data_IF_122630172741
#
_entry.id   IF_122630172741
#
_cell.length_a   1.000
_cell.length_b   1.000
_cell.length_c   1.000
_cell.angle_alpha   90.00
_cell.angle_beta   90.00
_cell.angle_gamma   90.00
#
_symmetry.space_group_name_H-M   'P 1'
#
loop_
_entity.id
_entity.type
_entity.pdbx_description
1 polymer ?
2 non-polymer ?
3 non-polymer ?
4 water ?
#
# COMPACT_ATOMS: atom_id res chain seq x y z
N UNK A 4 13.70 0.38 28.26
CA UNK A 4 12.49 0.16 27.37
C UNK A 4 12.95 -0.44 26.05
N UNK A 5 12.65 -1.74 25.78
CA UNK A 5 13.16 -2.41 24.59
C UNK A 5 12.48 -1.84 23.34
N UNK A 6 13.17 -1.85 22.20
CA UNK A 6 12.56 -1.36 20.94
C UNK A 6 11.70 -2.48 20.37
N UNK A 7 10.57 -2.14 19.73
CA UNK A 7 9.68 -3.16 19.24
C UNK A 7 10.23 -3.89 18.02
N UNK A 8 9.81 -5.15 17.89
CA UNK A 8 10.08 -6.04 16.74
C UNK A 8 8.86 -6.03 15.81
N UNK A 9 7.71 -5.67 16.37
CA UNK A 9 6.39 -5.69 15.70
C UNK A 9 5.59 -4.46 16.15
N UNK A 10 4.79 -3.91 15.24
CA UNK A 10 3.78 -2.88 15.59
C UNK A 10 2.48 -3.29 14.92
N UNK A 11 1.40 -2.69 15.37
CA UNK A 11 0.13 -2.85 14.67
C UNK A 11 -0.26 -1.51 14.10
N UNK A 12 -0.82 -1.61 12.91
CA UNK A 12 -1.19 -0.43 12.10
C UNK A 12 -2.67 -0.55 11.76
N UNK A 13 -3.41 0.51 12.04
CA UNK A 13 -4.80 0.67 11.58
C UNK A 13 -4.80 1.50 10.30
N UNK A 14 -5.48 0.98 9.29
CA UNK A 14 -5.76 1.70 8.03
C UNK A 14 -7.26 1.91 7.94
N UNK A 15 -7.71 3.13 7.78
CA UNK A 15 -9.11 3.41 7.51
C UNK A 15 -9.28 4.13 6.19
N UNK A 16 -10.31 3.79 5.44
CA UNK A 16 -10.72 4.57 4.27
C UNK A 16 -12.21 4.84 4.37
N UNK A 17 -12.58 6.11 4.18
CA UNK A 17 -14.00 6.49 4.18
C UNK A 17 -14.24 7.61 3.19
N UNK A 18 -15.08 7.36 2.22
CA UNK A 18 -15.68 8.42 1.39
C UNK A 18 -16.89 8.97 2.13
N UNK A 19 -16.73 10.17 2.65
CA UNK A 19 -17.68 10.82 3.56
C UNK A 19 -18.87 11.44 2.80
N UNK A 20 -18.87 11.46 1.47
CA UNK A 20 -20.01 11.94 0.70
C UNK A 20 -20.33 13.39 1.00
N UNK A 21 -19.30 14.16 1.35
CA UNK A 21 -19.37 15.63 1.55
C UNK A 21 -20.28 15.96 2.75
N UNK A 22 -20.52 15.00 3.64
CA UNK A 22 -21.41 15.20 4.82
C UNK A 22 -20.57 15.11 6.08
N UNK A 23 -20.90 15.89 7.13
CA UNK A 23 -20.23 15.74 8.41
C UNK A 23 -20.47 14.35 8.98
N UNK A 24 -19.52 13.80 9.76
CA UNK A 24 -19.73 12.49 10.33
C UNK A 24 -20.75 12.54 11.46
N UNK A 25 -21.21 11.37 11.93
CA UNK A 25 -22.12 11.34 13.07
C UNK A 25 -21.30 11.57 14.35
N UNK A 26 -21.97 11.64 15.49
CA UNK A 26 -21.26 12.03 16.73
C UNK A 26 -20.33 10.89 17.19
N UNK A 27 -20.60 9.65 16.82
CA UNK A 27 -19.79 8.50 17.26
C UNK A 27 -19.31 7.71 16.05
N UNK A 28 -17.99 7.56 15.92
CA UNK A 28 -17.42 6.76 14.79
C UNK A 28 -16.43 5.74 15.37
N UNK A 29 -16.51 5.45 16.67
CA UNK A 29 -15.56 4.53 17.33
C UNK A 29 -15.54 3.11 16.73
N UNK A 30 -16.67 2.65 16.17
CA UNK A 30 -16.79 1.30 15.56
C UNK A 30 -15.75 1.15 14.45
N UNK A 31 -15.45 2.23 13.73
CA UNK A 31 -14.44 2.20 12.64
C UNK A 31 -13.07 1.85 13.21
N UNK A 32 -12.65 2.56 14.24
CA UNK A 32 -11.30 2.38 14.82
C UNK A 32 -11.19 1.08 15.60
N UNK A 33 -12.32 0.51 16.02
CA UNK A 33 -12.40 -0.78 16.73
C UNK A 33 -12.53 -1.95 15.76
N UNK A 34 -12.61 -1.71 14.45
CA UNK A 34 -12.75 -2.78 13.45
C UNK A 34 -13.97 -3.65 13.78
N UNK A 35 -15.11 -2.99 14.00
CA UNK A 35 -16.42 -3.63 14.31
C UNK A 35 -17.39 -3.43 13.14
N UNK A 36 -18.13 -4.49 12.79
CA UNK A 36 -19.17 -4.42 11.78
C UNK A 36 -19.19 -5.71 11.05
N UNK A 37 -19.03 -5.64 9.73
CA UNK A 37 -19.04 -6.82 8.84
C UNK A 37 -17.60 -7.14 8.41
N UNK A 38 -17.39 -8.39 8.01
CA UNK A 38 -16.12 -8.84 7.45
C UNK A 38 -15.29 -9.54 8.49
N UNK A 39 -13.97 -9.36 8.39
CA UNK A 39 -12.99 -9.92 9.34
C UNK A 39 -12.77 -8.85 10.41
N UNK A 40 -13.42 -9.04 11.57
CA UNK A 40 -13.50 -8.01 12.62
C UNK A 40 -12.53 -8.37 13.75
N UNK A 41 -12.27 -7.35 14.56
CA UNK A 41 -11.33 -7.46 15.68
C UNK A 41 -12.06 -8.01 16.92
N UNK A 42 -11.36 -8.82 17.68
CA UNK A 42 -11.90 -9.42 18.91
C UNK A 42 -12.20 -8.33 19.96
N UNK A 43 -13.35 -8.48 20.61
CA UNK A 43 -13.76 -7.52 21.68
C UNK A 43 -12.69 -7.38 22.75
N UNK A 44 -11.94 -8.44 23.01
CA UNK A 44 -10.94 -8.45 24.11
C UNK A 44 -9.79 -7.49 23.80
N UNK A 45 -9.66 -7.03 22.54
CA UNK A 45 -8.61 -6.07 22.13
C UNK A 45 -9.05 -4.62 22.16
N UNK A 46 -10.30 -4.31 22.53
CA UNK A 46 -10.88 -2.98 22.31
C UNK A 46 -10.07 -1.89 22.99
N UNK A 47 -9.45 -2.16 24.15
CA UNK A 47 -8.74 -1.07 24.85
C UNK A 47 -7.30 -0.98 24.39
N UNK A 48 -6.84 -1.93 23.59
CA UNK A 48 -5.42 -2.01 23.18
C UNK A 48 -5.24 -1.07 22.00
N UNK A 49 -4.43 -0.02 22.11
CA UNK A 49 -4.29 0.92 21.01
C UNK A 49 -3.42 0.26 19.94
N UNK A 50 -3.75 0.53 18.69
CA UNK A 50 -2.79 0.32 17.62
C UNK A 50 -1.64 1.32 17.80
N UNK A 51 -0.50 0.96 17.25
CA UNK A 51 0.70 1.83 17.34
C UNK A 51 0.54 3.06 16.47
N UNK A 52 -0.02 2.86 15.28
CA UNK A 52 -0.15 3.92 14.24
C UNK A 52 -1.55 3.78 13.68
N UNK A 53 -2.28 4.90 13.59
CA UNK A 53 -3.58 4.97 12.89
C UNK A 53 -3.38 5.84 11.66
N UNK A 54 -3.75 5.31 10.48
CA UNK A 54 -3.69 6.06 9.21
C UNK A 54 -5.10 6.13 8.67
N UNK A 55 -5.61 7.35 8.53
CA UNK A 55 -7.04 7.64 8.21
C UNK A 55 -7.17 8.38 6.88
N UNK A 56 -7.68 7.68 5.85
CA UNK A 56 -7.83 8.27 4.50
C UNK A 56 -9.29 8.60 4.34
N UNK A 57 -9.58 9.83 4.00
CA UNK A 57 -10.93 10.22 3.62
C UNK A 57 -10.96 10.71 2.18
N UNK A 58 -12.14 10.63 1.63
CA UNK A 58 -12.49 11.18 0.29
C UNK A 58 -13.79 11.94 0.45
N UNK A 59 -14.00 12.94 -0.40
CA UNK A 59 -15.22 13.77 -0.30
C UNK A 59 -15.37 14.27 1.14
N UNK A 60 -14.26 14.66 1.76
CA UNK A 60 -14.22 15.09 3.17
C UNK A 60 -14.57 16.58 3.24
N UNK A 61 -15.67 16.95 3.91
CA UNK A 61 -16.13 18.34 3.94
C UNK A 61 -15.51 19.16 5.08
N UNK A 62 -14.73 18.50 5.92
CA UNK A 62 -14.25 19.09 7.18
C UNK A 62 -12.93 19.82 6.93
N UNK A 63 -12.64 20.80 7.77
CA UNK A 63 -11.28 21.36 7.83
C UNK A 63 -10.36 20.32 8.49
N UNK A 64 -9.05 20.46 8.30
CA UNK A 64 -8.08 19.58 8.95
C UNK A 64 -8.30 19.67 10.47
N UNK A 65 -8.54 20.89 10.96
CA UNK A 65 -8.69 21.05 12.41
C UNK A 65 -9.94 20.27 12.88
N UNK A 66 -11.05 20.46 12.20
CA UNK A 66 -12.31 19.79 12.58
C UNK A 66 -12.07 18.28 12.65
N UNK A 67 -11.44 17.70 11.63
CA UNK A 67 -11.32 16.23 11.55
C UNK A 67 -10.31 15.74 12.57
N UNK A 68 -9.19 16.44 12.77
CA UNK A 68 -8.22 16.08 13.80
C UNK A 68 -8.87 16.01 15.18
N UNK A 69 -9.70 17.02 15.48
CA UNK A 69 -10.52 17.11 16.72
C UNK A 69 -11.26 15.77 16.91
N UNK A 70 -12.07 15.40 15.92
CA UNK A 70 -12.93 14.21 15.97
C UNK A 70 -12.08 12.95 16.11
N UNK A 71 -11.03 12.87 15.33
CA UNK A 71 -10.18 11.66 15.37
C UNK A 71 -9.54 11.51 16.74
N UNK A 72 -8.87 12.54 17.19
CA UNK A 72 -8.15 12.41 18.48
C UNK A 72 -9.09 12.08 19.64
N UNK A 73 -10.24 12.76 19.70
CA UNK A 73 -11.29 12.54 20.74
C UNK A 73 -11.74 11.08 20.68
N UNK A 74 -12.01 10.57 19.48
CA UNK A 74 -12.51 9.19 19.27
C UNK A 74 -11.48 8.16 19.76
N UNK A 75 -10.19 8.38 19.48
CA UNK A 75 -9.16 7.43 19.92
C UNK A 75 -8.99 7.58 21.45
N UNK A 76 -9.06 8.80 21.97
CA UNK A 76 -8.94 8.99 23.45
C UNK A 76 -10.08 8.22 24.15
N UNK A 77 -11.29 8.32 23.63
CA UNK A 77 -12.45 7.63 24.22
C UNK A 77 -12.22 6.12 24.23
N UNK A 78 -11.72 5.57 23.12
CA UNK A 78 -11.50 4.11 22.98
C UNK A 78 -10.39 3.62 23.91
N UNK A 79 -9.26 4.35 23.98
CA UNK A 79 -8.01 3.79 24.49
C UNK A 79 -7.55 4.52 25.75
N UNK A 80 -8.10 5.70 26.02
CA UNK A 80 -7.58 6.64 27.06
C UNK A 80 -6.17 7.12 26.74
N UNK A 81 -5.74 7.03 25.48
CA UNK A 81 -4.41 7.55 25.03
C UNK A 81 -4.65 8.79 24.20
N UNK A 82 -3.84 9.82 24.43
CA UNK A 82 -3.82 11.05 23.61
C UNK A 82 -2.79 10.87 22.52
N UNK A 83 -3.26 10.60 21.30
CA UNK A 83 -2.36 10.32 20.19
C UNK A 83 -1.68 11.61 19.71
N UNK A 84 -0.49 11.45 19.15
CA UNK A 84 0.28 12.55 18.55
C UNK A 84 0.02 12.57 17.06
N UNK A 85 -0.06 13.77 16.48
CA UNK A 85 -0.25 13.92 15.03
C UNK A 85 1.12 13.80 14.36
N UNK A 86 1.29 12.81 13.51
CA UNK A 86 2.54 12.58 12.75
C UNK A 86 2.49 13.46 11.52
N UNK A 87 1.37 13.45 10.82
CA UNK A 87 1.26 14.12 9.51
C UNK A 87 -0.21 14.25 9.14
N UNK A 88 -0.52 15.30 8.40
CA UNK A 88 -1.84 15.47 7.76
C UNK A 88 -1.58 16.14 6.42
N UNK A 89 -2.24 15.68 5.38
CA UNK A 89 -2.10 16.26 4.05
C UNK A 89 -3.42 16.12 3.32
N UNK A 90 -3.88 17.20 2.70
CA UNK A 90 -5.16 17.26 2.00
C UNK A 90 -4.95 17.80 0.60
N UNK A 91 -5.53 17.13 -0.38
CA UNK A 91 -5.65 17.62 -1.77
C UNK A 91 -7.13 17.70 -2.07
N UNK A 92 -7.63 18.91 -2.23
CA UNK A 92 -9.07 19.11 -2.50
C UNK A 92 -9.82 18.49 -1.32
N UNK A 93 -10.60 17.44 -1.53
CA UNK A 93 -11.40 16.80 -0.46
C UNK A 93 -10.86 15.40 -0.15
N UNK A 94 -9.60 15.13 -0.56
CA UNK A 94 -8.88 13.86 -0.30
C UNK A 94 -7.88 14.10 0.82
N UNK A 95 -7.94 13.37 1.92
CA UNK A 95 -7.09 13.67 3.07
C UNK A 95 -6.49 12.40 3.66
N UNK A 96 -5.31 12.56 4.21
CA UNK A 96 -4.67 11.50 4.99
C UNK A 96 -4.21 12.09 6.32
N UNK A 97 -4.50 11.38 7.39
CA UNK A 97 -4.04 11.71 8.76
C UNK A 97 -3.26 10.54 9.31
N UNK A 98 -2.11 10.79 9.90
CA UNK A 98 -1.34 9.74 10.58
C UNK A 98 -1.22 10.15 12.04
N UNK A 99 -1.69 9.26 12.90
CA UNK A 99 -1.64 9.45 14.37
C UNK A 99 -0.80 8.32 14.94
N UNK A 100 -0.04 8.60 16.00
CA UNK A 100 0.76 7.54 16.62
C UNK A 100 0.76 7.69 18.13
N UNK A 101 0.95 6.56 18.83
CA UNK A 101 1.15 6.54 20.30
C UNK A 101 2.19 7.59 20.65
N UNK A 102 2.06 8.30 21.78
CA UNK A 102 3.10 9.21 22.22
C UNK A 102 4.49 8.60 22.41
N UNK A 103 4.55 7.36 22.83
CA UNK A 103 5.85 6.66 23.06
C UNK A 103 6.61 6.55 21.74
N UNK A 104 5.94 6.72 20.59
CA UNK A 104 6.62 6.52 19.28
C UNK A 104 7.20 7.82 18.72
N UNK A 105 6.96 8.93 19.42
CA UNK A 105 7.32 10.25 18.89
C UNK A 105 8.78 10.31 18.44
N UNK A 106 9.69 9.70 19.22
CA UNK A 106 11.16 9.76 18.98
C UNK A 106 11.63 8.47 18.27
N UNK A 107 10.67 7.68 17.77
CA UNK A 107 10.99 6.53 16.86
C UNK A 107 10.65 6.92 15.42
N UNK A 108 9.91 7.99 15.25
CA UNK A 108 9.40 8.40 13.93
C UNK A 108 10.22 9.57 13.40
N UNK A 109 10.70 9.48 12.18
CA UNK A 109 11.52 10.54 11.58
C UNK A 109 11.30 10.57 10.07
N UNK A 110 11.92 11.52 9.39
CA UNK A 110 11.89 11.57 7.90
C UNK A 110 10.45 11.57 7.40
N UNK A 111 9.63 12.45 7.95
CA UNK A 111 8.21 12.48 7.56
C UNK A 111 8.13 13.23 6.25
N UNK A 112 7.51 12.59 5.26
CA UNK A 112 7.25 13.17 3.92
C UNK A 112 5.73 13.18 3.72
N UNK A 113 5.26 14.13 2.89
CA UNK A 113 3.88 14.17 2.41
C UNK A 113 3.96 14.58 0.96
N UNK A 114 3.00 14.14 0.19
CA UNK A 114 2.90 14.59 -1.21
C UNK A 114 1.48 14.31 -1.72
N UNK A 115 1.18 14.83 -2.89
CA UNK A 115 -0.09 14.53 -3.57
C UNK A 115 0.16 14.40 -5.06
N UNK A 116 -0.75 13.75 -5.73
CA UNK A 116 -0.78 13.68 -7.20
C UNK A 116 -2.21 13.99 -7.64
N UNK A 117 -2.37 14.88 -8.59
CA UNK A 117 -3.64 15.20 -9.25
C UNK A 117 -3.75 14.35 -10.51
N UNK A 118 -4.82 13.55 -10.66
CA UNK A 118 -4.92 12.68 -11.87
C UNK A 118 -5.73 13.37 -12.98
N UNK A 119 -5.49 12.98 -14.24
CA UNK A 119 -6.27 13.45 -15.40
C UNK A 119 -5.80 14.79 -15.96
N UNK A 120 -6.36 15.20 -17.10
CA UNK A 120 -5.95 16.42 -17.88
C UNK A 120 -7.21 17.21 -18.28
N UNK A 121 -7.28 18.50 -17.91
CA UNK A 121 -8.29 19.51 -18.33
C UNK A 121 -9.68 19.16 -17.77
N UNK A 122 -10.56 18.54 -18.58
CA UNK A 122 -11.85 17.90 -18.16
C UNK A 122 -11.65 17.11 -16.85
N UNK A 123 -10.69 16.18 -16.87
CA UNK A 123 -10.51 15.07 -15.90
C UNK A 123 -9.47 15.44 -14.83
N UNK A 124 -8.93 16.67 -14.84
CA UNK A 124 -8.16 17.26 -13.71
C UNK A 124 -9.08 18.19 -12.92
N UNK A 125 -9.23 17.93 -11.62
CA UNK A 125 -9.93 18.88 -10.74
C UNK A 125 -10.53 18.27 -9.49
N UNK A 126 -10.74 16.95 -9.43
CA UNK A 126 -11.06 16.44 -8.07
C UNK A 126 -10.52 15.08 -7.63
N UNK A 127 -9.94 14.30 -8.56
CA UNK A 127 -9.43 12.93 -8.30
C UNK A 127 -7.89 12.96 -8.19
N UNK A 128 -7.34 12.06 -7.36
CA UNK A 128 -5.91 11.94 -7.19
C UNK A 128 -5.60 11.25 -5.90
N UNK A 129 -4.46 11.56 -5.32
CA UNK A 129 -3.99 10.80 -4.15
C UNK A 129 -3.24 11.76 -3.26
N UNK A 130 -3.25 11.45 -1.97
CA UNK A 130 -2.30 12.01 -1.00
C UNK A 130 -1.50 10.88 -0.39
N UNK A 131 -0.34 11.19 0.13
CA UNK A 131 0.51 10.18 0.74
C UNK A 131 1.34 10.71 1.86
N UNK A 132 1.77 9.79 2.71
CA UNK A 132 2.69 10.06 3.83
C UNK A 132 3.71 8.95 3.85
N UNK A 133 4.93 9.29 4.16
CA UNK A 133 5.97 8.32 4.52
C UNK A 133 6.77 8.77 5.71
N UNK A 134 7.37 7.81 6.37
CA UNK A 134 8.29 8.09 7.48
C UNK A 134 9.10 6.83 7.78
N UNK A 135 10.12 7.02 8.58
CA UNK A 135 10.86 5.92 9.20
C UNK A 135 10.30 5.68 10.58
N UNK A 136 10.09 4.42 10.93
CA UNK A 136 9.79 3.96 12.28
C UNK A 136 11.01 3.15 12.70
N UNK A 137 11.89 3.74 13.47
CA UNK A 137 13.22 3.13 13.77
C UNK A 137 13.85 2.71 12.44
N UNK A 138 14.22 1.45 12.24
CA UNK A 138 14.94 1.08 11.02
C UNK A 138 14.03 0.69 9.87
N UNK A 139 12.73 0.96 9.96
CA UNK A 139 11.74 0.44 8.98
C UNK A 139 11.07 1.63 8.31
N UNK A 140 11.02 1.58 6.98
CA UNK A 140 10.33 2.63 6.18
C UNK A 140 8.88 2.23 5.91
N UNK A 141 7.99 3.18 6.14
CA UNK A 141 6.54 2.97 6.00
C UNK A 141 5.99 4.01 5.04
N UNK A 142 5.21 3.59 4.06
CA UNK A 142 4.51 4.51 3.16
C UNK A 142 3.02 4.24 3.15
N UNK A 143 2.25 5.29 2.94
CA UNK A 143 0.77 5.23 3.00
C UNK A 143 0.24 6.09 1.88
N UNK A 144 -0.66 5.53 1.07
CA UNK A 144 -1.27 6.26 -0.07
C UNK A 144 -2.78 6.15 0.07
N UNK A 145 -3.46 7.30 0.09
CA UNK A 145 -4.93 7.42 0.02
C UNK A 145 -5.30 7.99 -1.32
N UNK A 146 -5.93 7.20 -2.18
CA UNK A 146 -6.33 7.65 -3.52
C UNK A 146 -7.84 7.61 -3.68
N UNK A 147 -8.35 8.58 -4.39
CA UNK A 147 -9.73 8.67 -4.89
C UNK A 147 -9.62 8.58 -6.41
N UNK A 148 -9.88 7.42 -6.98
CA UNK A 148 -9.71 7.21 -8.43
C UNK A 148 -11.01 7.56 -9.15
N UNK A 149 -10.90 7.60 -10.48
CA UNK A 149 -12.01 7.95 -11.36
C UNK A 149 -13.21 7.07 -11.06
N UNK A 150 -14.42 7.66 -11.07
CA UNK A 150 -15.69 6.93 -10.82
C UNK A 150 -16.28 6.40 -12.11
N UNK A 151 -17.22 5.52 -11.96
CA UNK A 151 -18.03 5.05 -13.09
C UNK A 151 -17.68 3.64 -13.48
N UNK A 152 -18.69 2.79 -13.63
CA UNK A 152 -18.45 1.38 -13.97
C UNK A 152 -17.67 1.20 -15.28
N UNK A 153 -17.81 2.16 -16.19
CA UNK A 153 -17.28 2.08 -17.57
C UNK A 153 -15.79 2.45 -17.61
N UNK A 154 -15.22 2.95 -16.50
CA UNK A 154 -13.90 3.61 -16.51
C UNK A 154 -12.80 2.84 -15.75
N UNK A 155 -12.83 1.52 -15.79
CA UNK A 155 -11.78 0.78 -15.06
C UNK A 155 -10.41 1.10 -15.67
N UNK A 156 -10.33 1.30 -16.99
CA UNK A 156 -9.00 1.60 -17.61
C UNK A 156 -8.47 2.92 -17.09
N UNK A 157 -9.36 3.93 -16.96
CA UNK A 157 -8.99 5.26 -16.41
C UNK A 157 -8.44 5.05 -14.98
N UNK A 158 -9.12 4.23 -14.19
CA UNK A 158 -8.65 3.97 -12.81
C UNK A 158 -7.23 3.42 -12.88
N UNK A 159 -7.00 2.46 -13.77
CA UNK A 159 -5.66 1.82 -13.87
C UNK A 159 -4.60 2.89 -14.27
N UNK A 160 -5.00 3.81 -15.12
CA UNK A 160 -4.14 4.93 -15.54
C UNK A 160 -3.87 5.83 -14.33
N UNK A 161 -4.92 6.09 -13.54
CA UNK A 161 -4.78 6.96 -12.35
C UNK A 161 -3.74 6.30 -11.43
N UNK A 162 -3.90 5.01 -11.17
CA UNK A 162 -2.96 4.23 -10.36
C UNK A 162 -1.50 4.44 -10.84
N UNK A 163 -1.27 4.29 -12.15
CA UNK A 163 0.11 4.37 -12.67
C UNK A 163 0.63 5.80 -12.51
N UNK A 164 -0.21 6.83 -12.76
CA UNK A 164 0.24 8.23 -12.53
C UNK A 164 0.60 8.44 -11.06
N UNK A 165 -0.20 7.91 -10.14
CA UNK A 165 0.07 8.10 -8.70
C UNK A 165 1.39 7.41 -8.33
N UNK A 166 1.53 6.18 -8.82
CA UNK A 166 2.70 5.28 -8.60
C UNK A 166 3.97 6.01 -9.05
N UNK A 167 3.89 6.66 -10.21
CA UNK A 167 5.06 7.32 -10.83
C UNK A 167 5.38 8.61 -10.11
N UNK A 168 4.38 9.41 -9.77
CA UNK A 168 4.65 10.84 -9.49
C UNK A 168 4.54 11.19 -8.02
N UNK A 169 4.08 10.27 -7.17
CA UNK A 169 4.01 10.61 -5.76
C UNK A 169 5.42 10.52 -5.18
N UNK A 170 5.90 11.61 -4.61
CA UNK A 170 7.32 11.73 -4.21
C UNK A 170 7.43 11.54 -2.72
N UNK A 171 7.52 10.29 -2.28
CA UNK A 171 7.66 9.97 -0.85
C UNK A 171 8.94 9.18 -0.68
N UNK A 172 9.36 9.01 0.56
CA UNK A 172 10.51 8.18 0.89
C UNK A 172 11.80 8.84 0.49
N UNK A 173 12.83 8.01 0.42
CA UNK A 173 14.24 8.48 0.34
C UNK A 173 14.51 8.92 -1.10
N UNK A 174 14.68 10.19 -1.37
CA UNK A 174 14.93 10.73 -2.74
C UNK A 174 16.21 10.16 -3.34
N UNK A 175 17.16 9.70 -2.47
CA UNK A 175 18.39 9.06 -2.99
C UNK A 175 18.06 7.79 -3.75
N UNK A 176 16.85 7.23 -3.55
CA UNK A 176 16.47 6.00 -4.27
C UNK A 176 15.92 6.38 -5.64
N UNK A 177 16.70 7.11 -6.43
CA UNK A 177 16.17 7.81 -7.61
C UNK A 177 15.60 6.88 -8.66
N UNK A 178 16.07 5.64 -8.90
CA UNK A 178 15.46 4.80 -9.92
C UNK A 178 14.13 4.17 -9.48
N UNK A 179 13.77 4.35 -8.21
CA UNK A 179 12.66 3.56 -7.61
C UNK A 179 11.44 4.43 -7.37
N UNK A 180 10.29 3.91 -7.78
CA UNK A 180 9.00 4.53 -7.43
C UNK A 180 8.54 4.06 -6.04
N UNK A 181 7.40 4.60 -5.61
CA UNK A 181 6.91 4.27 -4.23
C UNK A 181 6.70 2.76 -4.07
N UNK A 182 6.51 1.99 -5.13
CA UNK A 182 6.27 0.52 -4.97
C UNK A 182 7.55 -0.22 -4.57
N UNK A 183 8.70 0.47 -4.49
CA UNK A 183 9.97 -0.14 -4.05
C UNK A 183 10.61 0.64 -2.90
N UNK A 184 10.06 1.76 -2.43
CA UNK A 184 10.83 2.59 -1.49
C UNK A 184 10.61 2.23 -0.02
N UNK A 185 9.65 1.37 0.28
CA UNK A 185 9.19 1.15 1.67
C UNK A 185 9.26 -0.32 2.06
N UNK A 186 9.66 -0.59 3.29
CA UNK A 186 9.53 -1.93 3.90
C UNK A 186 8.08 -2.38 3.76
N UNK A 187 7.15 -1.47 4.07
CA UNK A 187 5.69 -1.73 4.04
C UNK A 187 5.03 -0.52 3.38
N UNK A 188 4.29 -0.77 2.31
CA UNK A 188 3.47 0.23 1.61
C UNK A 188 2.00 -0.16 1.68
N UNK A 189 1.17 0.76 2.17
CA UNK A 189 -0.28 0.52 2.27
C UNK A 189 -0.93 1.50 1.31
N UNK A 190 -1.76 0.97 0.42
CA UNK A 190 -2.45 1.82 -0.56
C UNK A 190 -3.93 1.53 -0.43
N UNK A 191 -4.68 2.57 -0.18
CA UNK A 191 -6.11 2.45 0.20
C UNK A 191 -6.84 3.62 -0.44
N UNK A 192 -8.15 3.60 -0.31
CA UNK A 192 -8.98 4.72 -0.71
C UNK A 192 -10.27 4.27 -1.36
N UNK A 193 -10.97 5.25 -1.94
CA UNK A 193 -12.09 5.01 -2.86
C UNK A 193 -11.52 4.76 -4.23
N UNK A 194 -11.08 3.53 -4.41
CA UNK A 194 -10.48 3.10 -5.69
C UNK A 194 -11.55 3.02 -6.77
N UNK A 195 -12.81 2.89 -6.42
CA UNK A 195 -13.93 3.10 -7.37
C UNK A 195 -14.08 1.98 -8.38
N UNK A 196 -13.44 0.84 -8.22
CA UNK A 196 -13.74 -0.33 -9.05
C UNK A 196 -15.10 -0.91 -8.64
N UNK A 197 -15.81 -1.40 -9.64
CA UNK A 197 -17.22 -1.80 -9.53
C UNK A 197 -17.42 -3.27 -9.79
N UNK A 198 -18.58 -3.74 -9.38
CA UNK A 198 -19.04 -5.10 -9.71
C UNK A 198 -19.64 -4.99 -11.08
N UNK A 199 -18.96 -5.57 -12.06
CA UNK A 199 -19.31 -5.50 -13.51
C UNK A 199 -20.31 -6.61 -13.84
N UNK A 200 -21.59 -6.31 -13.62
CA UNK A 200 -22.71 -7.17 -14.00
C UNK A 200 -23.70 -6.27 -14.73
N UNK A 201 -24.61 -6.89 -15.52
CA UNK A 201 -25.63 -6.11 -16.22
C UNK A 201 -26.47 -5.32 -15.22
N UNK A 202 -26.87 -4.10 -15.59
CA UNK A 202 -27.59 -3.14 -14.69
C UNK A 202 -28.98 -3.69 -14.34
N UNK A 203 -29.53 -4.57 -15.17
CA UNK A 203 -30.85 -5.23 -14.93
C UNK A 203 -30.68 -6.44 -13.99
N UNK A 204 -29.46 -6.76 -13.57
CA UNK A 204 -29.22 -7.68 -12.44
C UNK A 204 -29.17 -6.94 -11.09
N UNK A 205 -29.48 -5.65 -11.02
CA UNK A 205 -29.36 -4.88 -9.77
C UNK A 205 -30.08 -5.58 -8.62
N UNK A 206 -31.33 -5.99 -8.79
CA UNK A 206 -32.09 -6.52 -7.66
C UNK A 206 -31.53 -7.90 -7.30
N UNK A 207 -31.07 -8.67 -8.28
CA UNK A 207 -30.41 -9.97 -8.03
C UNK A 207 -29.19 -9.72 -7.15
N UNK A 208 -28.40 -8.73 -7.52
CA UNK A 208 -27.19 -8.41 -6.71
C UNK A 208 -27.56 -8.09 -5.26
N UNK A 209 -28.57 -7.27 -5.07
CA UNK A 209 -29.03 -6.89 -3.72
C UNK A 209 -29.46 -8.12 -2.92
N UNK A 210 -30.18 -9.04 -3.56
CA UNK A 210 -30.65 -10.27 -2.86
C UNK A 210 -29.44 -11.15 -2.51
N UNK A 211 -28.39 -11.19 -3.35
CA UNK A 211 -27.15 -11.95 -3.00
C UNK A 211 -26.52 -11.29 -1.76
N UNK A 212 -26.46 -9.95 -1.75
CA UNK A 212 -25.88 -9.24 -0.58
C UNK A 212 -26.66 -9.55 0.72
N UNK A 213 -27.99 -9.55 0.67
CA UNK A 213 -28.83 -9.84 1.85
C UNK A 213 -28.62 -11.26 2.36
N UNK A 214 -28.21 -12.18 1.50
CA UNK A 214 -27.89 -13.59 1.85
C UNK A 214 -26.43 -13.74 2.28
N UNK A 215 -25.66 -12.65 2.21
CA UNK A 215 -24.20 -12.69 2.52
C UNK A 215 -23.49 -13.67 1.59
N UNK A 216 -23.91 -13.72 0.34
CA UNK A 216 -23.36 -14.62 -0.69
C UNK A 216 -22.59 -13.74 -1.66
N UNK A 217 -21.31 -13.53 -1.38
CA UNK A 217 -20.49 -12.54 -2.12
C UNK A 217 -19.76 -13.19 -3.29
N UNK A 218 -19.67 -14.52 -3.39
CA UNK A 218 -18.74 -15.18 -4.33
C UNK A 218 -19.05 -14.78 -5.77
N UNK A 219 -20.32 -14.81 -6.17
CA UNK A 219 -20.71 -14.53 -7.56
C UNK A 219 -20.57 -13.02 -7.81
N UNK A 220 -20.46 -12.21 -6.77
CA UNK A 220 -20.27 -10.76 -7.00
C UNK A 220 -18.77 -10.50 -7.10
N UNK A 221 -17.97 -11.01 -6.16
CA UNK A 221 -16.50 -10.77 -6.17
C UNK A 221 -15.86 -11.31 -7.47
N UNK A 222 -16.43 -12.33 -8.09
CA UNK A 222 -15.87 -12.85 -9.36
C UNK A 222 -16.05 -11.82 -10.48
N UNK A 223 -16.84 -10.77 -10.27
CA UNK A 223 -17.03 -9.69 -11.26
C UNK A 223 -16.49 -8.36 -10.74
N UNK A 224 -15.86 -8.37 -9.57
CA UNK A 224 -15.24 -7.13 -9.04
C UNK A 224 -14.08 -6.71 -9.96
N UNK A 225 -14.13 -5.50 -10.47
CA UNK A 225 -13.14 -5.04 -11.45
C UNK A 225 -11.75 -4.97 -10.84
N UNK A 226 -11.58 -4.66 -9.58
CA UNK A 226 -10.22 -4.60 -9.03
C UNK A 226 -9.62 -6.03 -9.01
N UNK A 227 -10.35 -7.01 -8.52
CA UNK A 227 -9.86 -8.42 -8.53
C UNK A 227 -9.56 -8.83 -9.97
N UNK A 228 -10.45 -8.56 -10.92
CA UNK A 228 -10.25 -9.09 -12.30
C UNK A 228 -9.09 -8.35 -12.94
N UNK A 229 -9.00 -7.03 -12.78
CA UNK A 229 -7.89 -6.26 -13.35
C UNK A 229 -6.57 -6.72 -12.74
N UNK A 230 -6.55 -6.96 -11.43
CA UNK A 230 -5.32 -7.45 -10.74
C UNK A 230 -4.96 -8.83 -11.28
N UNK A 231 -5.94 -9.71 -11.50
CA UNK A 231 -5.69 -11.09 -11.99
C UNK A 231 -5.07 -11.04 -13.39
N UNK A 232 -5.46 -10.04 -14.19
CA UNK A 232 -4.92 -9.85 -15.57
C UNK A 232 -3.68 -8.96 -15.57
N UNK A 233 -3.17 -8.58 -14.40
CA UNK A 233 -1.89 -7.84 -14.25
C UNK A 233 -2.03 -6.48 -14.91
N UNK A 234 -3.22 -5.88 -14.77
CA UNK A 234 -3.47 -4.53 -15.35
C UNK A 234 -3.25 -3.44 -14.33
N UNK A 235 -3.15 -3.79 -13.03
CA UNK A 235 -3.10 -2.77 -11.96
C UNK A 235 -2.64 -3.47 -10.69
N UNK A 236 -1.98 -2.73 -9.79
CA UNK A 236 -1.63 -3.20 -8.45
C UNK A 236 -0.84 -4.53 -8.52
N UNK A 237 0.05 -4.63 -9.47
CA UNK A 237 0.94 -5.79 -9.60
C UNK A 237 1.78 -5.86 -8.31
N UNK A 238 1.82 -7.04 -7.74
CA UNK A 238 2.67 -7.42 -6.58
C UNK A 238 2.15 -6.84 -5.29
N UNK A 239 0.92 -6.33 -5.28
CA UNK A 239 0.20 -5.98 -4.04
C UNK A 239 -0.63 -7.15 -3.58
N UNK A 240 -1.00 -7.11 -2.29
CA UNK A 240 -1.89 -8.10 -1.61
C UNK A 240 -3.18 -7.39 -1.19
N UNK A 241 -4.29 -8.13 -1.12
CA UNK A 241 -5.52 -7.64 -0.48
C UNK A 241 -6.04 -8.85 0.29
N UNK A 242 -6.52 -8.60 1.51
CA UNK A 242 -7.21 -9.62 2.34
C UNK A 242 -8.53 -10.00 1.65
N UNK A 243 -8.97 -11.25 1.83
CA UNK A 243 -10.27 -11.70 1.29
C UNK A 243 -11.36 -10.79 1.80
N UNK A 244 -12.27 -10.43 0.93
CA UNK A 244 -13.43 -9.57 1.23
C UNK A 244 -14.57 -10.43 1.70
N UNK A 245 -15.02 -10.17 2.92
CA UNK A 245 -16.10 -10.97 3.57
C UNK A 245 -17.17 -10.05 4.12
N UNK A 246 -17.22 -8.80 3.65
CA UNK A 246 -18.18 -7.76 4.05
C UNK A 246 -18.99 -7.34 2.82
N UNK A 247 -20.20 -6.79 3.04
CA UNK A 247 -21.05 -6.39 1.91
C UNK A 247 -20.39 -5.24 1.17
N UNK A 248 -20.74 -5.07 -0.12
CA UNK A 248 -20.36 -3.85 -0.85
C UNK A 248 -20.60 -2.60 -0.03
N UNK A 249 -19.66 -1.66 -0.11
CA UNK A 249 -19.67 -0.47 0.76
C UNK A 249 -20.27 0.74 0.05
N UNK A 250 -20.80 0.55 -1.14
CA UNK A 250 -21.33 1.64 -1.99
C UNK A 250 -22.39 0.99 -2.87
N UNK A 251 -23.48 1.67 -3.26
CA UNK A 251 -23.87 2.99 -2.88
C UNK A 251 -25.14 2.88 -2.03
N UNK A 252 -25.06 3.35 -0.80
CA UNK A 252 -26.19 3.30 0.18
C UNK A 252 -27.03 4.57 0.12
N UNK A 253 -28.32 4.42 0.42
CA UNK A 253 -29.16 5.54 0.88
C UNK A 253 -28.56 6.02 2.21
N UNK A 254 -28.47 7.32 2.43
CA UNK A 254 -27.96 7.88 3.70
C UNK A 254 -28.95 7.62 4.84
N UNK A 255 -28.44 7.53 6.07
CA UNK A 255 -29.16 7.48 7.36
C UNK A 255 -29.71 6.07 7.62
N UNK A 256 -29.48 5.13 6.71
CA UNK A 256 -29.78 3.71 6.95
C UNK A 256 -28.65 2.91 6.32
N UNK A 257 -28.55 1.60 6.56
CA UNK A 257 -27.75 0.74 5.64
C UNK A 257 -28.67 -0.30 5.05
N UNK A 258 -29.98 -0.07 5.09
CA UNK A 258 -30.92 -1.14 4.68
C UNK A 258 -31.17 -1.08 3.17
N UNK A 259 -30.70 -0.02 2.47
CA UNK A 259 -31.05 0.18 1.06
C UNK A 259 -29.81 0.59 0.27
N UNK A 260 -29.60 -0.09 -0.83
CA UNK A 260 -28.65 0.34 -1.87
C UNK A 260 -29.36 1.21 -2.88
N UNK A 261 -28.82 2.39 -3.14
CA UNK A 261 -29.34 3.38 -4.11
C UNK A 261 -28.54 3.23 -5.38
N UNK A 262 -29.02 2.42 -6.32
CA UNK A 262 -28.25 2.09 -7.53
C UNK A 262 -28.78 2.73 -8.83
N UNK A 263 -30.03 3.20 -8.81
CA UNK A 263 -30.76 3.65 -10.04
C UNK A 263 -30.10 4.94 -10.58
N UNK A 264 -30.12 5.11 -11.90
CA UNK A 264 -29.55 6.29 -12.56
C UNK A 264 -30.42 7.50 -12.21
N UNK A 265 -29.75 8.60 -11.97
CA UNK A 265 -30.36 9.88 -11.50
C UNK A 265 -29.62 11.02 -12.21
N UNK A 266 -30.27 12.19 -12.35
CA UNK A 266 -29.53 13.37 -12.84
C UNK A 266 -28.26 13.53 -11.99
N UNK A 267 -28.37 13.35 -10.67
CA UNK A 267 -27.24 13.61 -9.75
C UNK A 267 -26.09 12.61 -10.00
N UNK A 268 -26.34 11.47 -10.63
CA UNK A 268 -25.26 10.50 -10.97
C UNK A 268 -24.79 10.65 -12.42
N UNK A 269 -25.17 11.71 -13.13
CA UNK A 269 -24.91 11.79 -14.57
C UNK A 269 -25.61 10.71 -15.35
N UNK A 270 -26.78 10.27 -14.86
CA UNK A 270 -27.56 9.18 -15.49
C UNK A 270 -26.77 7.89 -15.57
N UNK A 271 -25.94 7.67 -14.55
CA UNK A 271 -25.16 6.42 -14.36
C UNK A 271 -25.93 5.57 -13.33
N UNK A 272 -25.84 4.24 -13.50
CA UNK A 272 -26.17 3.28 -12.44
C UNK A 272 -24.95 3.10 -11.55
N UNK A 273 -25.23 2.94 -10.29
CA UNK A 273 -24.18 2.56 -9.32
C UNK A 273 -24.61 1.24 -8.70
N UNK A 274 -24.39 0.14 -9.41
CA UNK A 274 -24.62 -1.20 -8.83
C UNK A 274 -23.74 -1.33 -7.59
N UNK A 275 -24.22 -2.03 -6.55
CA UNK A 275 -23.45 -2.24 -5.33
C UNK A 275 -22.06 -2.75 -5.65
N UNK A 276 -21.09 -2.08 -5.04
CA UNK A 276 -19.68 -2.31 -5.38
C UNK A 276 -18.78 -2.14 -4.15
N UNK A 277 -17.65 -2.78 -4.23
CA UNK A 277 -16.57 -2.65 -3.23
C UNK A 277 -15.62 -1.54 -3.69
N UNK A 278 -16.09 -0.30 -3.60
CA UNK A 278 -15.29 0.87 -4.04
C UNK A 278 -14.09 1.11 -3.13
N UNK A 279 -14.22 0.74 -1.88
CA UNK A 279 -13.41 1.23 -0.75
C UNK A 279 -12.49 0.12 -0.26
N UNK A 280 -11.20 0.23 -0.46
CA UNK A 280 -10.30 -0.94 -0.41
C UNK A 280 -8.99 -0.58 0.30
N UNK A 281 -8.34 -1.61 0.82
CA UNK A 281 -7.01 -1.53 1.41
C UNK A 281 -6.15 -2.63 0.81
N UNK A 282 -5.04 -2.25 0.23
CA UNK A 282 -4.03 -3.18 -0.31
C UNK A 282 -2.68 -2.86 0.29
N UNK A 283 -1.76 -3.80 0.22
CA UNK A 283 -0.41 -3.52 0.71
C UNK A 283 0.65 -4.25 -0.12
N UNK A 284 1.86 -3.78 0.04
CA UNK A 284 3.04 -4.45 -0.56
C UNK A 284 4.17 -4.25 0.42
N UNK A 285 4.75 -5.33 0.87
CA UNK A 285 5.88 -5.34 1.81
C UNK A 285 7.05 -6.01 1.13
N UNK A 286 8.24 -5.64 1.51
CA UNK A 286 9.46 -6.29 0.98
C UNK A 286 9.40 -7.77 1.31
N UNK A 287 10.08 -8.58 0.48
CA UNK A 287 10.06 -10.02 0.65
C UNK A 287 10.56 -10.44 2.03
N UNK A 288 9.85 -11.40 2.62
CA UNK A 288 10.25 -12.08 3.88
C UNK A 288 10.27 -11.10 5.03
N UNK A 289 9.41 -10.09 4.95
CA UNK A 289 9.11 -9.29 6.15
C UNK A 289 7.73 -9.68 6.66
N UNK A 290 7.60 -9.72 7.96
CA UNK A 290 6.33 -10.10 8.65
C UNK A 290 5.29 -9.03 8.34
N UNK A 291 4.17 -9.44 7.75
CA UNK A 291 3.01 -8.53 7.62
C UNK A 291 1.80 -9.45 7.63
N UNK A 292 0.89 -9.23 8.54
CA UNK A 292 -0.31 -10.10 8.70
C UNK A 292 -1.53 -9.20 8.86
N UNK A 293 -2.50 -9.33 7.97
CA UNK A 293 -3.77 -8.62 8.10
C UNK A 293 -4.57 -9.28 9.21
N UNK A 294 -4.93 -8.48 10.22
CA UNK A 294 -5.68 -8.93 11.42
C UNK A 294 -7.17 -8.63 11.26
N UNK A 295 -7.54 -7.62 10.45
CA UNK A 295 -8.95 -7.24 10.27
C UNK A 295 -9.07 -6.62 8.88
N UNK A 296 -10.25 -6.78 8.31
CA UNK A 296 -10.61 -6.17 7.02
C UNK A 296 -12.11 -6.24 6.89
N UNK A 297 -12.76 -5.09 7.06
CA UNK A 297 -14.20 -5.07 7.07
C UNK A 297 -14.78 -3.70 6.97
N UNK A 298 -16.09 -3.60 7.13
CA UNK A 298 -16.79 -2.30 7.05
C UNK A 298 -17.68 -2.09 8.25
N UNK A 299 -17.88 -0.84 8.63
CA UNK A 299 -18.80 -0.54 9.72
C UNK A 299 -20.23 -0.64 9.22
N UNK A 300 -21.12 -0.87 10.17
CA UNK A 300 -22.58 -1.02 9.93
C UNK A 300 -23.37 0.14 10.51
N UNK A 301 -22.77 0.94 11.39
CA UNK A 301 -23.49 1.92 12.22
C UNK A 301 -23.11 3.37 11.89
N UNK A 302 -22.38 3.63 10.80
CA UNK A 302 -21.96 5.00 10.40
C UNK A 302 -22.60 5.23 9.05
N UNK A 303 -23.60 6.12 9.00
CA UNK A 303 -24.60 6.16 7.90
C UNK A 303 -24.75 7.57 7.30
N UNK A 304 -23.83 8.49 7.57
CA UNK A 304 -23.94 9.89 7.06
C UNK A 304 -23.61 9.94 5.58
N UNK A 305 -22.86 8.97 5.08
CA UNK A 305 -22.40 8.94 3.70
C UNK A 305 -23.11 7.84 2.91
N UNK A 306 -22.98 7.90 1.60
CA UNK A 306 -23.45 6.83 0.69
C UNK A 306 -22.38 5.75 0.58
N UNK A 307 -21.24 5.92 1.25
CA UNK A 307 -20.25 4.85 1.47
C UNK A 307 -20.23 4.48 2.94
N UNK A 308 -19.91 3.22 3.23
CA UNK A 308 -19.54 2.83 4.59
C UNK A 308 -18.03 2.86 4.76
N UNK A 309 -17.54 3.31 5.90
CA UNK A 309 -16.12 3.23 6.23
C UNK A 309 -15.63 1.77 6.13
N UNK A 310 -14.38 1.62 5.72
CA UNK A 310 -13.65 0.34 5.69
C UNK A 310 -12.47 0.51 6.64
N UNK A 311 -12.17 -0.58 7.34
CA UNK A 311 -11.01 -0.69 8.22
C UNK A 311 -10.18 -1.90 7.81
N UNK A 312 -8.89 -1.80 8.04
CA UNK A 312 -7.97 -2.92 7.98
C UNK A 312 -6.93 -2.73 9.05
N UNK A 313 -6.52 -3.82 9.67
CA UNK A 313 -5.42 -3.75 10.65
C UNK A 313 -4.36 -4.79 10.29
N UNK A 314 -3.15 -4.41 10.64
CA UNK A 314 -1.98 -5.22 10.32
C UNK A 314 -1.01 -5.33 11.49
N UNK A 315 -0.44 -6.52 11.68
CA UNK A 315 0.87 -6.72 12.34
C UNK A 315 1.94 -6.43 11.30
N UNK A 316 2.93 -5.61 11.65
CA UNK A 316 4.01 -5.29 10.69
C UNK A 316 5.33 -5.44 11.41
N UNK A 317 6.21 -6.26 10.88
CA UNK A 317 7.56 -6.36 11.43
C UNK A 317 8.32 -5.06 11.28
N UNK A 318 9.05 -4.70 12.33
CA UNK A 318 9.92 -3.52 12.33
C UNK A 318 11.27 -3.88 12.91
N UNK A 319 12.28 -3.10 12.56
CA UNK A 319 13.67 -3.30 13.06
C UNK A 319 14.13 -2.08 13.82
N UNK A 320 15.16 -2.28 14.64
CA UNK A 320 15.80 -1.22 15.47
C UNK A 320 16.66 -0.32 14.58
N UNK A 321 17.07 0.83 15.12
CA UNK A 321 18.10 1.71 14.50
C UNK A 321 19.50 1.28 14.95
N UNK A 322 20.10 0.34 14.25
CA UNK A 322 21.33 -0.37 14.64
C UNK A 322 22.59 0.50 14.58
N UNK A 323 23.36 0.48 15.68
CA UNK A 323 24.71 1.10 15.79
C UNK A 323 25.71 0.01 16.20
N UNK A 324 26.79 -0.10 15.45
CA UNK A 324 27.95 -0.94 15.85
C UNK A 324 29.16 -0.02 16.11
N UNK A 325 30.26 -0.64 16.52
CA UNK A 325 31.58 0.01 16.72
C UNK A 325 32.05 0.60 15.38
N UNK A 326 31.70 -0.07 14.29
CA UNK A 326 32.08 0.29 12.88
C UNK A 326 30.96 1.17 12.31
N UNK A 327 30.07 0.62 11.48
CA UNK A 327 29.01 1.41 10.86
C UNK A 327 27.88 1.67 11.86
N UNK A 328 27.03 2.70 11.65
CA UNK A 328 27.22 3.70 10.58
C UNK A 328 28.49 4.59 10.67
N UNK A 329 28.95 5.05 9.50
CA UNK A 329 30.10 5.95 9.33
C UNK A 329 31.33 5.25 8.80
N UNK A 330 31.25 3.93 8.65
CA UNK A 330 32.31 3.14 7.99
C UNK A 330 31.71 1.78 7.61
N UNK A 331 32.48 1.00 6.87
CA UNK A 331 32.17 -0.41 6.54
C UNK A 331 32.60 -1.31 7.71
N UNK A 332 32.08 -2.52 7.72
CA UNK A 332 32.46 -3.60 8.67
C UNK A 332 33.09 -4.70 7.83
N UNK A 333 34.40 -4.86 7.90
CA UNK A 333 35.14 -5.73 6.96
C UNK A 333 34.67 -7.18 7.10
N UNK A 334 33.95 -7.52 8.17
CA UNK A 334 33.52 -8.93 8.43
C UNK A 334 32.26 -9.25 7.61
N UNK A 335 31.66 -8.26 6.96
CA UNK A 335 30.46 -8.44 6.11
C UNK A 335 30.75 -8.33 4.63
N UNK A 336 30.08 -9.12 3.80
CA UNK A 336 30.10 -8.95 2.33
C UNK A 336 28.89 -9.64 1.69
N UNK A 337 28.48 -9.07 0.58
CA UNK A 337 27.41 -9.67 -0.26
C UNK A 337 27.99 -9.89 -1.65
N UNK A 338 27.99 -11.15 -2.08
CA UNK A 338 28.46 -11.59 -3.40
C UNK A 338 27.30 -12.22 -4.19
N UNK A 339 27.42 -12.14 -5.51
CA UNK A 339 26.41 -12.55 -6.52
C UNK A 339 27.10 -13.46 -7.54
N UNK A 340 26.50 -14.61 -7.79
CA UNK A 340 27.09 -15.59 -8.72
C UNK A 340 26.05 -15.84 -9.80
N UNK A 341 26.50 -16.15 -11.04
CA UNK A 341 25.63 -16.68 -12.11
C UNK A 341 24.38 -15.77 -12.23
N UNK A 342 24.53 -14.44 -12.18
CA UNK A 342 23.33 -13.54 -12.24
C UNK A 342 23.03 -13.12 -13.69
N UNK A 343 21.75 -13.04 -13.99
CA UNK A 343 21.33 -12.51 -15.30
C UNK A 343 19.95 -11.88 -15.16
N UNK A 344 19.75 -10.86 -15.97
CA UNK A 344 18.46 -10.16 -16.09
C UNK A 344 17.85 -10.65 -17.40
N UNK A 345 16.57 -10.94 -17.40
CA UNK A 345 15.77 -11.24 -18.61
C UNK A 345 14.87 -10.03 -18.79
N UNK A 346 14.97 -9.36 -19.92
CA UNK A 346 14.19 -8.13 -20.13
C UNK A 346 13.22 -8.34 -21.28
N UNK A 347 12.07 -7.69 -21.18
CA UNK A 347 11.03 -7.71 -22.25
C UNK A 347 11.33 -6.67 -23.34
N UNK A 348 12.24 -5.73 -23.10
CA UNK A 348 12.54 -4.63 -24.05
C UNK A 348 12.91 -5.18 -25.43
N UNK A 349 12.44 -4.51 -26.45
CA UNK A 349 12.77 -4.83 -27.86
C UNK A 349 14.07 -4.11 -28.25
N UNK A 350 14.59 -3.24 -27.38
CA UNK A 350 15.76 -2.37 -27.65
C UNK A 350 17.05 -3.19 -27.51
N UNK A 351 18.13 -2.73 -28.17
CA UNK A 351 19.53 -3.21 -28.04
C UNK A 351 20.41 -2.01 -27.67
N UNK A 352 20.66 -1.84 -26.37
CA UNK A 352 21.66 -0.96 -25.70
C UNK A 352 22.40 -1.87 -24.71
N UNK A 353 23.50 -1.44 -24.16
CA UNK A 353 24.14 -2.14 -23.03
C UNK A 353 23.42 -1.75 -21.73
N UNK A 354 23.46 -2.65 -20.77
CA UNK A 354 22.84 -2.42 -19.44
C UNK A 354 23.86 -2.64 -18.33
N UNK A 355 23.71 -1.89 -17.25
CA UNK A 355 24.41 -2.11 -15.99
C UNK A 355 23.39 -2.13 -14.84
N UNK A 356 23.81 -2.64 -13.68
CA UNK A 356 22.97 -2.66 -12.47
C UNK A 356 23.38 -1.56 -11.51
N UNK A 357 22.40 -1.08 -10.76
CA UNK A 357 22.67 -0.34 -9.50
C UNK A 357 22.07 -1.07 -8.33
N UNK A 358 22.84 -1.18 -7.26
CA UNK A 358 22.43 -1.81 -5.98
C UNK A 358 22.21 -0.67 -5.00
N UNK A 359 21.00 -0.55 -4.46
CA UNK A 359 20.72 0.44 -3.42
C UNK A 359 20.24 -0.22 -2.14
N UNK A 360 20.79 0.17 -1.01
CA UNK A 360 20.30 -0.36 0.27
C UNK A 360 20.82 0.52 1.38
N UNK A 361 20.01 0.65 2.43
CA UNK A 361 20.39 1.32 3.70
C UNK A 361 21.60 0.64 4.34
N UNK A 362 21.86 -0.63 4.02
CA UNK A 362 23.00 -1.37 4.62
C UNK A 362 24.33 -0.96 3.93
N UNK A 363 24.28 -0.16 2.86
CA UNK A 363 25.49 0.35 2.13
C UNK A 363 25.69 1.82 2.39
N UNK A 364 26.96 2.27 2.32
CA UNK A 364 27.23 3.71 2.57
C UNK A 364 26.63 4.51 1.43
N UNK A 365 26.68 3.98 0.21
CA UNK A 365 25.93 4.56 -0.92
C UNK A 365 25.75 3.49 -2.00
N UNK A 366 24.96 3.84 -3.00
CA UNK A 366 24.58 2.86 -4.06
C UNK A 366 25.82 2.46 -4.86
N UNK A 367 25.73 1.29 -5.44
CA UNK A 367 26.86 0.67 -6.17
C UNK A 367 26.43 0.42 -7.60
N UNK A 368 27.27 0.79 -8.55
CA UNK A 368 27.03 0.67 -10.01
C UNK A 368 27.95 -0.42 -10.57
N UNK A 369 27.37 -1.47 -11.16
CA UNK A 369 28.11 -2.61 -11.73
C UNK A 369 28.75 -2.19 -13.06
N UNK A 370 29.62 -3.07 -13.56
CA UNK A 370 30.05 -3.07 -14.97
C UNK A 370 28.84 -3.42 -15.83
N UNK A 371 28.92 -3.13 -17.11
CA UNK A 371 27.93 -3.59 -18.11
C UNK A 371 27.90 -5.11 -18.17
N UNK A 372 26.70 -5.66 -18.29
CA UNK A 372 26.47 -7.06 -18.60
C UNK A 372 26.70 -7.35 -20.07
N UNK A 373 26.67 -8.63 -20.40
CA UNK A 373 26.81 -9.13 -21.78
C UNK A 373 25.43 -9.55 -22.27
N UNK A 374 24.96 -8.88 -23.29
CA UNK A 374 23.66 -9.19 -23.90
C UNK A 374 23.71 -10.49 -24.69
N UNK A 375 22.75 -11.39 -24.48
CA UNK A 375 22.52 -12.51 -25.42
C UNK A 375 21.04 -12.59 -25.74
N UNK A 376 20.67 -13.37 -26.74
CA UNK A 376 19.28 -13.61 -27.19
C UNK A 376 18.75 -14.85 -26.44
N UNK A 377 17.61 -14.75 -25.76
CA UNK A 377 16.88 -15.89 -25.17
C UNK A 377 16.27 -16.78 -26.26
N UNK A 378 15.90 -18.01 -25.92
CA UNK A 378 15.41 -19.05 -26.88
C UNK A 378 14.02 -18.69 -27.40
N UNK A 379 13.30 -17.79 -26.70
CA UNK A 379 11.91 -17.40 -27.05
C UNK A 379 11.87 -15.92 -27.44
N UNK A 380 13.00 -15.34 -27.91
CA UNK A 380 13.10 -13.96 -28.42
C UNK A 380 13.64 -12.93 -27.41
N UNK A 381 13.81 -13.29 -26.13
CA UNK A 381 14.05 -12.31 -25.02
C UNK A 381 15.45 -11.72 -25.10
N UNK A 382 15.63 -10.54 -24.51
CA UNK A 382 17.00 -10.08 -24.18
C UNK A 382 17.42 -10.64 -22.82
N UNK A 383 18.54 -11.36 -22.78
CA UNK A 383 19.15 -11.85 -21.52
C UNK A 383 20.41 -11.03 -21.32
N UNK A 384 20.57 -10.40 -20.17
CA UNK A 384 21.78 -9.60 -19.86
C UNK A 384 22.57 -10.41 -18.84
N UNK A 385 23.74 -10.90 -19.22
CA UNK A 385 24.52 -11.80 -18.34
C UNK A 385 25.53 -10.98 -17.56
N UNK A 386 25.53 -11.13 -16.25
CA UNK A 386 26.53 -10.54 -15.34
C UNK A 386 27.55 -11.58 -14.92
N UNK A 387 27.25 -12.86 -15.14
CA UNK A 387 28.03 -14.02 -14.66
C UNK A 387 28.49 -13.80 -13.22
N UNK A 388 29.81 -13.77 -13.04
CA UNK A 388 30.48 -13.69 -11.72
C UNK A 388 31.06 -12.29 -11.63
N UNK A 389 30.58 -11.35 -12.46
CA UNK A 389 31.22 -10.02 -12.66
C UNK A 389 30.67 -8.97 -11.68
N UNK A 390 29.57 -9.21 -10.96
CA UNK A 390 28.96 -8.13 -10.13
C UNK A 390 29.90 -7.80 -8.97
N UNK A 391 29.97 -6.53 -8.49
CA UNK A 391 30.85 -6.20 -7.38
C UNK A 391 30.45 -6.95 -6.09
N UNK A 392 31.42 -6.96 -5.18
CA UNK A 392 31.23 -7.43 -3.79
C UNK A 392 30.72 -6.22 -3.02
N UNK A 393 29.53 -6.33 -2.39
CA UNK A 393 28.92 -5.21 -1.63
C UNK A 393 29.46 -5.27 -0.21
N UNK A 394 29.76 -4.09 0.31
CA UNK A 394 30.41 -3.92 1.64
C UNK A 394 29.41 -3.28 2.56
N UNK A 395 28.71 -4.08 3.39
CA UNK A 395 27.72 -3.50 4.30
C UNK A 395 28.40 -2.73 5.43
N UNK A 396 27.65 -1.78 5.99
CA UNK A 396 28.12 -0.89 7.10
C UNK A 396 28.21 -1.65 8.41
N UNK A 397 27.43 -2.70 8.54
CA UNK A 397 27.30 -3.51 9.78
C UNK A 397 27.27 -4.98 9.38
N UNK A 398 28.05 -5.81 10.05
CA UNK A 398 28.26 -7.24 9.68
C UNK A 398 27.44 -8.14 10.59
N UNK A 399 26.89 -7.60 11.68
CA UNK A 399 26.15 -8.40 12.69
C UNK A 399 24.96 -9.04 11.95
N UNK A 400 24.79 -10.37 12.00
CA UNK A 400 23.70 -11.02 11.26
C UNK A 400 22.33 -10.61 11.76
N UNK A 401 22.21 -10.20 13.02
CA UNK A 401 20.90 -9.75 13.60
C UNK A 401 20.47 -8.47 12.90
N UNK A 402 21.41 -7.75 12.33
CA UNK A 402 21.09 -6.59 11.46
C UNK A 402 21.01 -7.05 10.01
N UNK A 403 22.06 -7.68 9.50
CA UNK A 403 22.23 -7.78 8.03
C UNK A 403 21.14 -8.68 7.42
N UNK A 404 20.72 -9.75 8.12
CA UNK A 404 19.74 -10.72 7.60
C UNK A 404 18.36 -10.04 7.49
N UNK A 405 18.15 -8.92 8.17
CA UNK A 405 16.86 -8.18 8.08
C UNK A 405 16.88 -7.14 6.95
N UNK A 406 17.95 -7.03 6.16
CA UNK A 406 18.07 -5.96 5.16
C UNK A 406 17.64 -6.46 3.78
N UNK A 407 17.55 -5.54 2.84
CA UNK A 407 17.09 -5.78 1.47
C UNK A 407 17.96 -4.99 0.52
N UNK A 408 18.17 -5.56 -0.67
CA UNK A 408 18.91 -4.89 -1.77
C UNK A 408 17.92 -4.57 -2.88
N UNK A 409 17.75 -3.28 -3.17
CA UNK A 409 17.02 -2.83 -4.38
C UNK A 409 17.98 -2.89 -5.57
N UNK A 410 17.48 -3.39 -6.68
CA UNK A 410 18.23 -3.53 -7.96
C UNK A 410 17.49 -2.74 -9.01
N UNK A 411 18.24 -1.88 -9.71
CA UNK A 411 17.76 -1.29 -10.97
C UNK A 411 18.70 -1.76 -12.07
N UNK A 412 18.13 -2.09 -13.19
CA UNK A 412 18.90 -2.35 -14.43
C UNK A 412 18.72 -1.11 -15.29
N UNK A 413 19.85 -0.48 -15.63
CA UNK A 413 19.85 0.81 -16.36
C UNK A 413 20.56 0.70 -17.71
N UNK A 414 20.02 1.40 -18.68
CA UNK A 414 20.64 1.58 -20.00
C UNK A 414 21.93 2.40 -19.88
N UNK A 415 23.02 1.91 -20.46
CA UNK A 415 24.29 2.67 -20.51
C UNK A 415 24.09 3.96 -21.30
N UNK A 416 23.29 3.90 -22.37
CA UNK A 416 23.07 5.01 -23.34
C UNK A 416 22.30 6.15 -22.64
N UNK A 417 21.29 5.83 -21.84
CA UNK A 417 20.35 6.86 -21.34
C UNK A 417 20.39 7.01 -19.82
N UNK A 418 20.98 6.04 -19.09
CA UNK A 418 20.95 5.98 -17.61
C UNK A 418 19.49 5.87 -17.09
N UNK A 419 18.58 5.44 -17.97
CA UNK A 419 17.17 5.26 -17.51
C UNK A 419 17.00 3.82 -17.03
N UNK A 420 16.29 3.69 -15.89
CA UNK A 420 15.95 2.33 -15.39
C UNK A 420 14.96 1.64 -16.34
N UNK A 421 15.26 0.39 -16.71
CA UNK A 421 14.35 -0.47 -17.47
C UNK A 421 13.62 -1.44 -16.55
N UNK A 422 14.03 -1.50 -15.28
CA UNK A 422 13.39 -2.45 -14.37
C UNK A 422 13.99 -2.33 -12.99
N UNK A 423 13.12 -2.50 -12.01
CA UNK A 423 13.44 -2.39 -10.58
C UNK A 423 12.92 -3.61 -9.86
N UNK A 424 13.68 -4.06 -8.88
CA UNK A 424 13.26 -5.18 -8.03
C UNK A 424 13.96 -5.16 -6.70
N UNK A 425 13.71 -6.17 -5.87
CA UNK A 425 14.18 -6.19 -4.49
C UNK A 425 14.52 -7.62 -4.09
N UNK A 426 15.66 -7.76 -3.45
CA UNK A 426 16.17 -9.06 -2.94
C UNK A 426 16.24 -9.00 -1.41
N UNK A 427 15.64 -9.95 -0.70
CA UNK A 427 15.80 -10.05 0.78
C UNK A 427 17.13 -10.73 1.12
N UNK A 428 17.78 -10.24 2.15
CA UNK A 428 18.95 -10.92 2.76
C UNK A 428 18.56 -11.88 3.89
N UNK A 429 17.27 -12.20 4.04
CA UNK A 429 16.75 -13.14 5.07
C UNK A 429 16.98 -14.58 4.57
N UNK A 430 18.25 -14.97 4.43
CA UNK A 430 18.64 -16.23 3.75
C UNK A 430 18.46 -17.43 4.68
N UNK A 431 18.40 -18.59 4.07
CA UNK A 431 18.39 -19.86 4.80
C UNK A 431 19.76 -20.16 5.39
N UNK A 432 20.81 -19.59 4.86
CA UNK A 432 22.20 -19.89 5.28
C UNK A 432 23.10 -18.73 4.91
N UNK A 433 24.19 -18.58 5.64
CA UNK A 433 25.27 -17.64 5.29
C UNK A 433 26.47 -18.44 4.77
N UNK A 434 27.37 -17.76 4.09
CA UNK A 434 28.59 -18.34 3.50
C UNK A 434 28.20 -19.52 2.60
N UNK A 435 27.01 -19.48 1.97
CA UNK A 435 26.43 -20.58 1.16
C UNK A 435 25.84 -19.96 -0.10
N UNK A 436 26.12 -20.50 -1.27
CA UNK A 436 25.47 -20.02 -2.53
C UNK A 436 24.00 -20.40 -2.52
N UNK A 437 23.10 -19.42 -2.66
CA UNK A 437 21.67 -19.69 -2.59
C UNK A 437 21.00 -18.99 -3.76
N UNK A 438 19.96 -19.58 -4.35
CA UNK A 438 19.26 -18.89 -5.44
C UNK A 438 18.62 -17.57 -4.92
N UNK A 439 18.63 -16.55 -5.77
CA UNK A 439 17.85 -15.30 -5.55
C UNK A 439 17.04 -15.03 -6.80
N UNK A 440 15.98 -14.25 -6.61
CA UNK A 440 15.03 -13.95 -7.70
C UNK A 440 14.25 -12.71 -7.29
N UNK A 441 14.05 -11.82 -8.24
CA UNK A 441 13.01 -10.78 -8.16
C UNK A 441 12.42 -10.55 -9.54
N UNK A 442 11.11 -10.32 -9.65
CA UNK A 442 10.56 -9.74 -10.86
C UNK A 442 11.12 -8.32 -10.96
N UNK A 443 11.16 -7.81 -12.19
CA UNK A 443 11.55 -6.41 -12.44
C UNK A 443 10.34 -5.68 -13.01
N UNK A 444 10.11 -4.48 -12.50
CA UNK A 444 9.02 -3.63 -12.99
C UNK A 444 9.57 -2.25 -13.33
N UNK A 445 8.79 -1.53 -14.10
CA UNK A 445 9.07 -0.12 -14.40
C UNK A 445 7.74 0.57 -14.58
N UNK A 446 7.55 1.65 -13.83
CA UNK A 446 6.23 2.28 -13.71
C UNK A 446 5.21 1.22 -13.24
N UNK A 447 5.68 0.28 -12.44
CA UNK A 447 4.83 -0.74 -11.82
C UNK A 447 4.35 -1.80 -12.79
N UNK A 448 4.84 -1.79 -14.04
CA UNK A 448 4.49 -2.84 -15.01
C UNK A 448 5.66 -3.83 -15.09
N UNK A 449 5.36 -5.11 -15.32
CA UNK A 449 6.42 -6.12 -15.46
C UNK A 449 7.30 -5.85 -16.69
N UNK A 450 8.60 -5.79 -16.51
CA UNK A 450 9.54 -5.54 -17.60
C UNK A 450 10.59 -6.65 -17.71
N UNK A 451 10.63 -7.56 -16.75
CA UNK A 451 11.65 -8.60 -16.80
C UNK A 451 11.81 -9.28 -15.46
N UNK A 452 12.92 -9.92 -15.32
CA UNK A 452 13.31 -10.72 -14.15
C UNK A 452 14.81 -10.62 -13.89
N UNK A 453 15.17 -10.77 -12.63
CA UNK A 453 16.58 -10.87 -12.24
C UNK A 453 16.74 -12.12 -11.39
N UNK A 454 17.69 -12.96 -11.77
CA UNK A 454 17.92 -14.19 -10.99
C UNK A 454 19.39 -14.53 -10.96
N UNK A 455 19.76 -15.31 -9.95
CA UNK A 455 21.15 -15.75 -9.82
C UNK A 455 21.33 -16.37 -8.46
N UNK A 456 22.53 -16.22 -7.93
CA UNK A 456 22.82 -16.77 -6.59
C UNK A 456 23.47 -15.66 -5.79
N UNK A 457 23.31 -15.76 -4.48
CA UNK A 457 23.90 -14.82 -3.53
C UNK A 457 24.76 -15.64 -2.56
N UNK A 458 25.78 -15.02 -1.99
CA UNK A 458 26.65 -15.58 -0.93
C UNK A 458 26.82 -14.45 0.08
N UNK A 459 26.23 -14.61 1.26
CA UNK A 459 26.24 -13.55 2.28
C UNK A 459 27.18 -13.95 3.42
N UNK A 460 28.15 -13.08 3.70
CA UNK A 460 29.08 -13.19 4.86
C UNK A 460 28.62 -12.24 5.96
N UNK A 461 28.38 -12.77 7.16
CA UNK A 461 28.10 -11.95 8.37
C UNK A 461 29.25 -12.23 9.34
N UNK A 462 29.25 -11.52 10.46
CA UNK A 462 30.29 -11.73 11.50
C UNK A 462 30.10 -13.07 12.22
N UNK A 463 28.98 -13.76 12.00
CA UNK A 463 28.80 -15.15 12.52
C UNK A 463 28.87 -16.14 11.33
X LIG B 1 -4.25 -12.32 -8.00
X LIG B 1 -0.80 -13.86 -6.04
X LIG B 1 -1.81 -14.71 -6.47
X LIG B 1 -2.93 -14.20 -7.11
X LIG B 1 -3.05 -12.82 -7.34
X LIG B 1 -2.03 -11.98 -6.90
X LIG B 1 -5.31 -13.21 -8.43
X LIG B 1 -4.46 -10.89 -8.24
X LIG B 1 -0.92 -12.49 -6.26
X LIG B 1 0.42 -14.41 -5.32
X LIG B 1 1.46 -14.81 -6.25
X LIG B 1 2.55 -15.47 -5.54
X LIG B 1 3.38 -14.44 -4.75
X LIG B 1 3.37 -16.28 -6.55
X LIG C 1 13.55 -2.99 7.46
X LIG C 1 12.95 -2.95 8.80
X LIG C 1 13.40 -4.64 6.94
X LIG C 1 15.31 -3.05 7.69
X LIG D 1 16.22 -0.35 1.81
X LIG D 1 17.58 -0.66 2.30
X LIG D 1 16.44 1.20 0.95
X LIG D 1 16.03 -1.32 0.40
X LIG E 1 9.54 -7.42 -6.24
X LIG E 1 9.75 -6.01 -5.74
X LIG E 1 7.84 -7.78 -5.98
X LIG E 1 10.24 -8.48 -4.99
X LIG F 1 -4.37 -11.94 -2.96
X LIG F 1 -4.00 -10.48 -2.95
X LIG F 1 -5.12 -12.25 -4.52
X LIG F 1 -2.86 -12.81 -3.24
#
# INVERSE_FOLDING_TARGET
SMEQPEPDMITIFIGTWNMGNAPPPKKITSWFLSKGQGKTRDDSADYIPHDIYVIGTQEDPLSEKEWLEILKHSLQEITSVTFKTVAIHTLWNIRIVVLAKPEHENRISHICTDNVKTGIANTLGNKGAVGVSFMFNGTSLGFVNSHLTSGSEKKLRRNQNYMNILRFLALGDKKLSPFNITHRFTHLFWFGDLNYRVDLPTWEAETIIQKIKQQQYADLLSHDQLLTERREQKVFLHFEEEEITFAPTYRFERLTRDKYAYTKQKATGMKYNLPSWCDRVLWKSYPLVHVVCQSYGSTSDIMTSDHSPVFATFEAGVTSQFVSKNGPGTVDSQGQIEFLRCYATLKTKSQTKFYLEFHSSCLESFVKSQEGENEEGSEGELVVKFGETLPKLKPIISDPEYLLDQHILISIKSSDSDESYGEGCIALRLEATETQLPIYTPLTHHGELTGHFQGEIKLQTSQ
GWV N1 C4 C5 C6 C7 C8 C10 C11 C9 C3 N C1 C2 C
DMS S O C1 C2
DMS S O C1 C2
DMS S O C1 C2
DMS S O C1 C2
#
